data_IF_871089713023
#
_entry.id   IF_871089713023
#
_cell.length_a   1.000
_cell.length_b   1.000
_cell.length_c   1.000
_cell.angle_alpha   90.00
_cell.angle_beta   90.00
_cell.angle_gamma   90.00
#
_symmetry.space_group_name_H-M   'P 1'
#
loop_
_entity.id
_entity.type
_entity.pdbx_description
1 polymer ?
#
# COMPACT_ATOMS: atom_id res chain seq x y z
N UNK A 1 -10.50 17.85 -16.52
CA UNK A 1 -9.75 17.01 -15.67
C UNK A 1 -9.71 15.80 -16.02
N UNK A 2 -8.46 15.88 -16.20
CA UNK A 2 -8.67 14.08 -16.89
C UNK A 2 -7.62 13.11 -15.34
N UNK A 3 -8.05 12.47 -15.03
CA UNK A 3 -8.49 11.57 -14.14
C UNK A 3 -7.44 10.38 -14.81
N UNK A 4 -6.36 10.60 -14.07
CA UNK A 4 -5.53 8.85 -14.52
C UNK A 4 -5.55 7.73 -13.14
N UNK A 5 -5.65 6.63 -13.93
CA UNK A 5 -5.92 5.55 -13.05
C UNK A 5 -4.05 4.80 -13.39
N UNK A 6 -3.98 3.97 -12.49
CA UNK A 6 -2.37 3.17 -12.37
C UNK A 6 -3.13 2.16 -11.91
N UNK A 7 -2.64 0.83 -12.80
CA UNK A 7 -3.27 -0.77 -12.65
C UNK A 7 -1.72 -1.52 -13.55
N UNK A 8 -2.20 -2.77 -12.89
CA UNK A 8 -1.31 -4.09 -14.19
C UNK A 8 -1.69 -4.60 -14.59
N UNK A 9 -1.05 -5.03 -15.92
CA UNK A 9 -1.35 -5.89 -16.84
C UNK A 9 -0.09 -6.62 -16.71
N UNK A 10 -0.82 -7.98 -16.85
CA UNK A 10 0.28 -9.30 -16.54
C UNK A 10 -0.50 -10.03 -17.99
N UNK A 11 0.89 -10.02 -18.44
CA UNK A 11 1.16 -11.08 -19.70
C UNK A 11 1.54 -12.45 -19.13
N UNK A 12 1.78 -13.21 -20.46
CA UNK A 12 2.63 -14.48 -19.96
C UNK A 12 3.53 -14.54 -19.33
N UNK A 13 4.99 -13.90 -19.79
CA UNK A 13 6.47 -13.73 -19.18
C UNK A 13 6.53 -12.32 -19.11
N UNK A 14 5.70 -11.53 -18.73
CA UNK A 14 5.86 -9.91 -18.01
C UNK A 14 4.46 -9.70 -16.89
N UNK A 15 4.78 -8.47 -16.08
CA UNK A 15 3.63 -7.73 -16.04
C UNK A 15 4.15 -7.02 -15.93
N UNK A 16 3.43 -5.34 -16.55
CA UNK A 16 3.67 -3.68 -16.33
C UNK A 16 2.98 -2.92 -16.01
N UNK A 17 3.42 -1.99 -14.99
CA UNK A 17 2.53 -0.99 -14.02
C UNK A 17 2.13 -0.06 -15.27
N UNK A 18 1.19 0.05 -15.19
CA UNK A 18 0.38 0.78 -16.47
C UNK A 18 -0.17 1.98 -16.02
N UNK A 19 -0.34 3.24 -16.46
CA UNK A 19 -0.79 4.70 -16.34
C UNK A 19 -1.42 4.87 -17.54
N UNK A 20 -2.86 5.17 -17.63
CA UNK A 20 -3.20 5.83 -18.37
C UNK A 20 -4.52 6.80 -17.72
N UNK A 21 -5.27 7.12 -18.67
CA UNK A 21 -6.40 8.34 -18.54
C UNK A 21 -7.49 7.39 -18.00
N UNK A 22 -8.62 7.97 -17.62
CA UNK A 22 -9.63 7.40 -16.84
C UNK A 22 -10.72 6.43 -17.37
N UNK A 23 -10.84 6.93 -19.01
CA UNK A 23 -11.27 6.09 -20.45
C UNK A 23 -10.38 5.01 -20.83
N UNK A 24 -9.05 4.55 -20.40
CA UNK A 24 -8.42 3.66 -20.97
C UNK A 24 -7.55 4.50 -22.12
N UNK A 25 -7.52 5.75 -22.44
CA UNK A 25 -6.64 6.11 -23.12
C UNK A 25 -5.20 6.18 -22.98
N UNK A 26 -4.40 6.83 -23.48
CA UNK A 26 -2.48 7.02 -23.59
C UNK A 26 -2.05 6.52 -22.50
N UNK A 27 -2.41 4.96 -22.74
CA UNK A 27 -1.42 3.95 -21.59
C UNK A 27 0.11 4.09 -21.67
N UNK A 28 0.91 4.04 -20.81
CA UNK A 28 2.23 3.85 -20.76
C UNK A 28 3.11 3.48 -19.40
N UNK A 29 3.31 2.19 -19.71
CA UNK A 29 4.22 1.11 -18.57
C UNK A 29 5.51 2.43 -18.12
N UNK A 30 5.23 2.19 -16.65
CA UNK A 30 6.20 2.70 -15.84
C UNK A 30 6.74 1.79 -15.50
N UNK A 31 6.42 0.51 -14.92
CA UNK A 31 7.15 -0.20 -14.46
C UNK A 31 7.43 -1.92 -14.95
N UNK A 32 7.92 -2.31 -15.73
CA UNK A 32 7.95 -3.74 -16.15
C UNK A 32 9.11 -4.69 -15.84
N UNK A 33 8.67 -5.85 -15.49
CA UNK A 33 9.28 -7.36 -14.70
C UNK A 33 8.68 -8.26 -14.89
N UNK A 34 9.35 -9.01 -15.43
CA UNK A 34 9.19 -10.63 -15.38
C UNK A 34 8.23 -11.38 -14.32
N UNK A 35 8.81 -10.74 -13.01
CA UNK A 35 8.07 -11.52 -11.72
C UNK A 35 6.39 -10.10 -11.55
N UNK A 36 5.17 -10.93 -10.45
CA UNK A 36 4.30 -10.01 -10.33
C UNK A 36 4.74 -8.94 -9.86
N UNK A 37 3.54 -8.03 -10.33
CA UNK A 37 3.49 -6.34 -10.11
C UNK A 37 1.96 -6.63 -9.11
N UNK A 38 1.97 -6.46 -7.86
CA UNK A 38 0.70 -5.94 -7.14
C UNK A 38 0.44 -4.65 -5.96
N UNK A 39 -0.79 -4.27 -5.70
CA UNK A 39 -1.15 -2.98 -5.64
C UNK A 39 -1.18 -1.66 -5.52
N UNK A 40 -1.08 -1.50 -6.81
CA UNK A 40 -0.34 0.07 -7.28
C UNK A 40 -1.35 0.98 -6.70
N UNK A 41 -0.28 2.15 -5.73
CA UNK A 41 -1.39 3.06 -5.09
C UNK A 41 -0.28 4.05 -5.57
N UNK A 42 -1.31 5.45 -5.83
CA UNK A 42 -0.91 7.15 -5.92
C UNK A 42 -0.29 7.26 -4.99
N UNK A 43 0.41 8.20 -5.03
CA UNK A 43 0.95 9.08 -3.71
C UNK A 43 -0.45 10.68 -3.56
N UNK A 44 -0.86 11.28 -2.75
CA UNK A 44 -2.18 12.09 -2.07
C UNK A 44 -1.92 13.24 -3.22
N UNK A 45 -0.66 13.81 -3.63
CA UNK A 45 0.04 15.00 -4.37
C UNK A 45 -0.02 14.19 -6.08
N UNK A 46 -0.43 12.91 -6.38
CA UNK A 46 -0.41 12.47 -7.60
C UNK A 46 1.10 11.98 -8.17
N UNK A 47 1.89 12.66 -7.35
CA UNK A 47 3.90 12.50 -8.12
C UNK A 47 4.55 11.12 -8.09
N UNK A 48 3.78 10.40 -7.54
CA UNK A 48 4.28 9.13 -7.47
C UNK A 48 3.57 7.90 -7.16
N UNK A 49 3.98 6.26 -7.86
CA UNK A 49 3.26 5.49 -7.42
C UNK A 49 3.40 4.18 -6.44
N UNK A 50 3.14 3.85 -5.54
CA UNK A 50 4.16 2.65 -4.86
C UNK A 50 3.11 1.53 -5.44
N UNK A 51 3.99 0.58 -5.35
CA UNK A 51 3.30 -0.60 -5.59
C UNK A 51 4.24 -1.94 -5.03
N UNK A 52 3.93 -3.30 -5.00
CA UNK A 52 4.72 -3.92 -4.59
C UNK A 52 5.00 -5.19 -6.17
N UNK A 53 6.71 -5.24 -6.11
CA UNK A 53 6.89 -6.05 -6.81
C UNK A 53 8.21 -7.27 -6.23
N UNK A 54 8.20 -8.63 -6.74
CA UNK A 54 8.68 -10.01 -6.73
C UNK A 54 10.18 -10.04 -7.33
N UNK A 55 10.64 -8.77 -7.50
CA UNK A 55 11.82 -8.64 -8.88
C UNK A 55 13.20 -9.36 -8.00
N UNK A 56 13.69 -9.21 -6.68
CA UNK A 56 14.25 -9.76 -5.99
C UNK A 56 13.82 -11.69 -5.40
N UNK A 57 13.15 -12.49 -5.47
CA UNK A 57 12.29 -12.98 -5.51
C UNK A 57 11.55 -13.14 -3.86
N UNK A 58 11.07 -11.73 -3.66
CA UNK A 58 10.93 -11.42 -1.98
C UNK A 58 9.89 -10.57 -2.53
N UNK A 59 8.39 -10.17 -2.24
CA UNK A 59 8.17 -9.21 -2.24
C UNK A 59 8.81 -7.61 -1.62
N UNK A 60 8.44 -6.33 -2.13
CA UNK A 60 9.51 -5.72 -1.97
C UNK A 60 8.27 -4.26 -2.15
N UNK A 61 8.39 -3.41 -1.75
CA UNK A 61 7.55 -2.23 -1.74
C UNK A 61 8.60 -0.87 -2.61
N UNK A 62 7.99 -0.99 -3.71
CA UNK A 62 8.98 0.24 -4.70
C UNK A 62 7.94 1.44 -4.85
N UNK A 63 8.74 2.66 -4.80
CA UNK A 63 7.83 3.57 -4.93
C UNK A 63 8.75 4.41 -6.59
N UNK A 64 7.98 4.92 -7.47
CA UNK A 64 8.05 5.43 -9.23
C UNK A 64 7.24 6.23 -9.11
N UNK A 65 8.49 8.00 -9.26
CA UNK A 65 8.27 9.38 -9.40
C UNK A 65 7.44 9.30 -10.98
N UNK A 66 6.61 10.00 -11.09
CA UNK A 66 5.99 10.05 -12.30
C UNK A 66 5.25 11.58 -12.52
N UNK A 67 5.37 11.75 -13.68
CA UNK A 67 4.60 13.31 -14.08
C UNK A 67 3.13 12.89 -14.48
N UNK A 68 2.14 13.07 -13.29
CA UNK A 68 0.39 13.00 -13.24
C UNK A 68 -0.46 13.63 -14.87
N UNK A 69 0.53 14.26 -15.48
CA UNK A 69 -0.11 14.84 -16.82
C UNK A 69 0.15 14.06 -17.63
N UNK A 70 1.40 13.58 -17.76
CA UNK A 70 1.70 12.50 -19.11
C UNK A 70 1.63 11.62 -18.51
N UNK A 71 1.35 10.87 -17.49
CA UNK A 71 1.15 9.36 -17.31
C UNK A 71 2.67 8.43 -17.72
N UNK A 72 3.65 9.69 -17.09
CA UNK A 72 5.20 8.51 -17.23
C UNK A 72 6.18 8.90 -16.34
N UNK A 73 6.90 8.06 -16.36
CA UNK A 73 8.25 8.12 -15.02
C UNK A 73 8.92 9.36 -15.04
N UNK A 74 9.13 9.62 -14.15
CA UNK A 74 10.23 10.73 -14.59
C UNK A 74 11.37 10.56 -13.63
N UNK A 75 11.59 9.23 -13.15
CA UNK A 75 12.76 8.84 -12.15
C UNK A 75 12.95 7.18 -12.21
N UNK A 76 13.84 6.47 -11.73
CA UNK A 76 13.89 5.23 -11.36
C UNK A 76 13.14 5.15 -9.67
N UNK A 77 12.69 3.44 -10.59
CA UNK A 77 11.85 3.29 -9.01
C UNK A 77 12.78 3.01 -7.88
N UNK A 78 12.91 3.72 -7.14
CA UNK A 78 13.15 3.14 -5.65
C UNK A 78 12.82 1.84 -4.89
N UNK A 79 13.58 1.54 -3.80
CA UNK A 79 12.88 -0.03 -3.08
C UNK A 79 12.84 0.71 -2.06
N UNK A 80 11.76 0.52 -1.10
CA UNK A 80 11.43 1.05 0.40
C UNK A 80 11.90 -0.40 1.21
N UNK A 81 12.64 -0.05 2.32
CA UNK A 81 13.36 -1.24 2.70
C UNK A 81 14.69 -1.26 1.84
N UNK A 82 15.68 -1.96 2.30
CA UNK A 82 14.78 -4.07 2.68
C UNK A 82 14.94 -4.18 3.75
N UNK A 83 13.51 -4.53 3.94
CA UNK A 83 13.19 -5.11 5.50
C UNK A 83 13.43 -6.56 5.15
N UNK A 84 13.42 -7.33 6.07
CA UNK A 84 13.78 -8.86 6.70
C UNK A 84 12.04 -9.17 6.47
N UNK A 85 11.57 -10.36 5.34
CA UNK A 85 10.53 -10.54 5.04
C UNK A 85 9.54 -10.53 3.73
N UNK A 86 8.63 -10.53 3.60
CA UNK A 86 7.71 -9.85 2.35
C UNK A 86 7.49 -8.49 3.27
N UNK A 87 7.51 -7.74 2.56
CA UNK A 87 6.92 -6.28 2.25
C UNK A 87 5.86 -6.20 1.60
N UNK A 88 4.49 -5.72 2.19
CA UNK A 88 3.32 -5.68 0.73
C UNK A 88 2.09 -4.63 1.32
N UNK A 89 1.08 -4.56 0.58
CA UNK A 89 0.11 -3.53 1.06
C UNK A 89 0.29 -2.31 1.58
N UNK A 90 1.33 -1.09 0.42
CA UNK A 90 1.23 -0.19 1.11
C UNK A 90 0.66 0.73 0.90
N UNK A 91 0.00 1.55 1.54
CA UNK A 91 -0.85 2.71 1.80
C UNK A 91 0.09 4.00 2.61
N UNK A 92 -0.29 5.34 1.31
CA UNK A 92 0.43 6.20 1.57
C UNK A 92 -0.18 7.25 2.64
N UNK A 93 0.68 7.51 3.78
CA UNK A 93 0.30 8.68 4.54
C UNK A 93 -0.26 9.68 3.94
N UNK A 94 -1.57 11.37 4.25
CA UNK A 94 -2.08 12.16 3.42
C UNK A 94 -1.10 13.13 2.85
N UNK A 95 0.28 13.44 3.92
CA UNK A 95 0.96 14.77 3.70
C UNK A 95 2.23 13.14 2.60
N UNK A 96 2.03 12.38 2.20
CA UNK A 96 3.00 11.99 1.57
C UNK A 96 4.53 11.47 1.36
N UNK A 97 4.88 11.87 3.13
CA UNK A 97 6.03 11.62 3.59
C UNK A 97 6.07 10.46 3.58
N UNK A 98 5.29 9.48 4.29
CA UNK A 98 4.92 7.92 4.27
C UNK A 98 4.45 7.27 3.77
N UNK A 99 4.58 5.81 4.24
CA UNK A 99 4.04 4.47 3.77
C UNK A 99 4.19 3.58 4.69
N UNK A 100 2.79 3.39 5.46
CA UNK A 100 2.36 2.21 6.29
C UNK A 100 2.34 0.99 5.07
N UNK A 101 2.79 0.16 5.29
CA UNK A 101 3.53 -1.17 4.94
C UNK A 101 3.34 -2.68 5.99
N UNK A 102 2.87 -3.70 5.28
CA UNK A 102 2.53 -4.97 6.11
C UNK A 102 4.03 -5.79 5.68
N UNK A 103 4.29 -5.83 6.83
CA UNK A 103 6.14 -6.59 6.82
C UNK A 103 6.02 -8.13 7.73
N UNK A 104 5.88 -8.93 6.96
CA UNK A 104 5.89 -10.34 6.98
C UNK A 104 6.95 -10.98 7.59
N UNK A 105 7.13 -11.80 8.74
CA UNK A 105 7.97 -12.47 9.05
C UNK A 105 7.60 -13.73 10.43
N UNK A 106 8.49 -14.67 9.76
CA UNK A 106 7.92 -16.00 10.68
C UNK A 106 6.74 -16.15 10.70
N UNK A 107 5.62 -16.34 10.07
CA UNK A 107 4.48 -16.76 9.34
C UNK A 107 3.19 -15.78 10.35
N UNK A 108 3.92 -14.54 10.93
CA UNK A 108 3.00 -13.44 11.28
C UNK A 108 3.68 -12.04 10.47
N UNK A 109 2.57 -11.12 10.38
CA UNK A 109 3.06 -10.03 9.60
C UNK A 109 2.59 -8.80 10.86
N UNK A 110 3.32 -7.59 10.72
CA UNK A 110 3.22 -6.84 11.22
C UNK A 110 2.68 -5.01 10.51
N UNK A 111 2.12 -3.92 10.94
CA UNK A 111 2.11 -2.90 9.99
C UNK A 111 3.08 -1.88 10.52
N UNK A 112 3.84 -1.70 9.88
CA UNK A 112 5.38 -0.47 9.99
C UNK A 112 4.82 0.96 9.12
N UNK A 113 4.73 1.83 9.85
CA UNK A 113 5.26 3.35 9.12
C UNK A 113 6.67 3.67 8.99
N UNK A 114 6.78 3.71 7.90
CA UNK A 114 8.13 4.34 6.92
C UNK A 114 8.31 5.23 6.59
N UNK A 115 9.08 6.12 6.69
CA UNK A 115 9.54 7.33 6.04
C UNK A 115 10.26 7.27 5.12
N UNK A 116 9.68 8.02 3.40
CA UNK A 116 10.28 8.46 2.43
C UNK A 116 11.92 8.96 2.76
N UNK A 117 11.83 9.63 3.45
CA UNK A 117 13.30 10.62 3.48
C UNK A 117 14.54 9.75 3.70
N UNK A 118 14.29 8.93 4.85
CA UNK A 118 15.77 8.01 5.13
C UNK A 118 15.09 6.70 5.65
N UNK A 119 14.44 6.00 5.45
CA UNK A 119 13.58 4.84 5.60
C UNK A 119 13.94 4.64 6.86
N UNK A 120 13.55 5.25 7.84
CA UNK A 120 13.49 5.13 9.11
C UNK A 120 12.06 4.36 9.21
N UNK A 121 11.68 3.24 10.52
CA UNK A 121 10.19 2.63 10.62
C UNK A 121 10.07 2.27 11.68
N UNK A 122 8.87 2.60 12.04
CA UNK A 122 7.97 2.67 13.39
C UNK A 122 7.32 1.91 13.57
N UNK A 123 7.14 0.55 13.99
CA UNK A 123 6.26 -0.42 14.40
C UNK A 123 5.23 0.08 14.93
N UNK A 124 4.18 0.23 14.34
CA UNK A 124 2.52 0.21 14.56
C UNK A 124 1.30 -0.85 15.00
N UNK A 125 1.59 -2.16 14.58
CA UNK A 125 1.45 -3.05 15.40
C UNK A 125 2.08 -4.31 15.82
N UNK A 126 1.97 -5.05 16.99
CA UNK A 126 2.55 -5.90 17.53
C UNK A 126 2.32 -6.83 18.03
N UNK A 127 1.29 -7.84 17.01
CA UNK A 127 0.63 -9.14 17.80
C UNK A 127 1.26 -10.55 17.33
N UNK A 128 0.86 -11.25 17.63
CA UNK A 128 0.77 -12.60 16.57
C UNK A 128 0.36 -13.35 15.65
N UNK A 129 -0.36 -12.13 14.98
CA UNK A 129 -1.30 -12.18 13.97
C UNK A 129 -0.93 -12.20 12.57
N UNK A 130 -1.50 -11.97 11.14
CA UNK A 130 -1.12 -11.44 10.31
C UNK A 130 -2.69 -10.04 10.07
N UNK A 131 -1.17 -8.71 10.27
CA UNK A 131 -1.86 -7.57 10.23
C UNK A 131 -1.52 -6.80 8.48
N UNK A 132 -2.66 -6.80 8.15
CA UNK A 132 -2.09 -6.25 6.64
C UNK A 132 -3.02 -5.34 6.16
N UNK A 133 -2.98 -4.69 4.85
CA UNK A 133 -3.99 -3.92 3.90
C UNK A 133 -3.97 -2.52 4.81
N UNK A 134 -3.35 -2.06 5.22
CA UNK A 134 -3.27 -0.18 6.06
C UNK A 134 -4.14 0.54 4.76
N UNK A 135 -4.96 1.58 5.83
CA UNK A 135 -5.38 2.61 5.28
C UNK A 135 -5.21 3.68 6.14
N UNK A 136 -5.14 4.69 5.64
CA UNK A 136 -5.19 6.05 6.33
C UNK A 136 -6.89 6.73 6.34
N UNK A 137 -6.91 7.34 7.76
CA UNK A 137 -7.23 8.25 7.53
C UNK A 137 -6.87 9.83 7.00
N UNK A 138 -8.05 10.55 6.45
CA UNK A 138 -7.91 11.55 5.72
C UNK A 138 -6.92 12.86 6.53
N UNK A 139 -7.17 13.14 7.87
CA UNK A 139 -6.35 13.34 8.68
C UNK A 139 -4.91 12.94 9.25
N UNK A 140 -4.93 12.01 8.68
CA UNK A 140 -3.60 10.89 8.89
C UNK A 140 -3.42 10.43 10.56
N UNK A 141 -4.82 11.02 11.15
CA UNK A 141 -4.23 10.56 12.85
C UNK A 141 -4.54 8.94 13.32
N UNK A 142 -5.32 7.80 12.52
CA UNK A 142 -6.11 6.79 12.77
C UNK A 142 -5.81 6.31 11.12
N UNK A 143 -5.02 4.60 11.44
CA UNK A 143 -5.58 3.76 10.69
C UNK A 143 -6.15 2.51 10.68
N UNK A 144 -6.78 1.98 9.44
CA UNK A 144 -7.56 0.91 9.17
C UNK A 144 -6.95 -0.42 9.02
N UNK A 145 -7.14 -1.13 8.93
CA UNK A 145 -6.14 -2.37 8.60
C UNK A 145 -7.07 -4.25 9.03
N UNK A 146 -6.61 -5.13 8.33
CA UNK A 146 -6.85 -6.25 8.10
C UNK A 146 -6.47 -7.13 9.59
N UNK A 147 -6.62 -7.54 10.28
CA UNK A 147 -6.20 -8.73 10.97
C UNK A 147 -7.17 -9.94 11.30
N UNK A 148 -6.11 -10.83 11.22
CA UNK A 148 -6.68 -12.91 11.37
C UNK A 148 -6.75 -12.99 13.02
N UNK A 149 -6.61 -12.04 14.29
CA UNK A 149 -6.36 -12.23 15.92
C UNK A 149 -7.18 -12.52 16.31
N UNK A 150 -8.37 -13.30 15.50
CA UNK A 150 -9.99 -13.46 16.20
C UNK A 150 -10.37 -14.74 15.14
N UNK A 151 -8.98 -15.21 14.62
CA UNK A 151 -9.19 -16.48 14.22
C UNK A 151 -10.06 -16.46 12.79
N UNK A 152 -10.24 -15.47 11.79
CA UNK A 152 -11.01 -14.92 10.77
C UNK A 152 -10.90 -13.07 10.95
N UNK A 153 -10.20 -12.86 8.63
CA UNK A 153 -10.17 -11.57 9.10
C UNK A 153 -11.05 -10.98 9.12
N UNK A 154 -10.70 -9.69 9.82
CA UNK A 154 -11.79 -8.69 10.61
C UNK A 154 -11.06 -7.14 10.41
N UNK A 155 -11.77 -6.40 10.88
CA UNK A 155 -11.55 -4.29 10.68
C UNK A 155 -11.01 -4.45 11.67
N UNK A 156 -9.64 -3.73 12.29
CA UNK A 156 -9.41 -3.11 13.16
C UNK A 156 -9.14 -1.14 12.78
N UNK A 157 -8.89 -0.89 13.93
CA UNK A 157 -8.01 0.42 13.80
C UNK A 157 -7.23 0.67 15.08
N UNK A 158 -6.21 1.70 14.38
CA UNK A 158 -4.99 1.66 15.72
C UNK A 158 -4.76 3.18 15.63
N UNK A 159 -4.05 4.04 16.58
CA UNK A 159 -3.71 5.27 16.34
C UNK A 159 -2.42 5.46 15.63
N UNK A 160 -2.02 6.22 14.38
CA UNK A 160 -1.13 6.63 13.77
C UNK A 160 0.71 6.36 14.84
N UNK A 161 0.29 6.52 15.54
CA UNK A 161 1.73 6.57 16.40
C UNK A 161 1.94 4.82 16.97
N UNK A 162 0.92 4.02 16.76
CA UNK A 162 0.75 2.98 17.75
C UNK A 162 -0.36 2.92 18.89
N UNK A 163 -0.33 1.93 19.78
CA UNK A 163 -1.37 1.81 20.97
C UNK A 163 -2.27 1.23 21.12
N UNK A 164 -3.89 1.89 21.57
CA UNK A 164 -4.32 0.67 21.79
C UNK A 164 -5.52 0.11 20.19
N UNK A 165 -5.40 -0.86 19.96
CA UNK A 165 -5.98 -1.49 18.53
C UNK A 165 -7.40 -1.99 18.85
N UNK A 166 -8.48 -1.65 17.88
CA UNK A 166 -9.93 -1.46 18.11
C UNK A 166 -10.37 -1.86 17.01
N UNK A 167 -10.97 -3.04 17.49
CA UNK A 167 -12.25 -4.09 16.14
C UNK A 167 -13.07 -3.10 15.51
N UNK A 168 -13.65 -3.08 15.10
CA UNK A 168 -14.74 -2.13 14.04
C UNK A 168 -15.78 -3.42 13.42
N UNK A 169 -15.45 -4.43 13.38
CA UNK A 169 -16.69 -5.35 12.39
C UNK A 169 -16.32 -6.76 13.27
N UNK A 170 -17.89 -7.31 13.58
CA UNK A 170 -18.36 -7.63 14.57
C UNK A 170 -19.72 -8.92 13.75
N UNK A 171 -19.71 -8.58 12.90
CA UNK A 171 -20.67 -9.62 11.74
C UNK A 171 -19.84 -9.70 10.70
N UNK A 172 -20.67 -11.24 10.08
CA UNK A 172 -19.46 -11.61 9.00
C UNK A 172 -18.39 -12.33 9.07
N UNK A 173 -18.26 -13.23 8.13
CA UNK A 173 -17.14 -14.37 8.72
C UNK A 173 -15.84 -13.80 7.72
N UNK A 174 -15.30 -13.01 6.84
CA UNK A 174 -14.47 -11.83 6.41
C UNK A 174 -15.04 -10.82 6.07
N UNK A 175 -13.92 -10.24 6.76
CA UNK A 175 -14.26 -8.17 6.66
C UNK A 175 -13.10 -8.39 6.46
N UNK A 176 -12.11 -7.62 5.19
CA UNK A 176 -10.74 -6.93 4.82
C UNK A 176 -11.43 -6.00 4.27
N UNK A 177 -9.65 -4.71 4.07
CA UNK A 177 -9.77 -4.43 2.79
C UNK A 177 -10.25 -3.05 3.04
N UNK A 178 -9.85 -2.25 4.47
CA UNK A 178 -10.86 -1.29 4.57
C UNK A 178 -10.75 -0.14 3.77
N UNK A 179 -11.46 0.81 3.63
CA UNK A 179 -11.60 2.45 3.59
C UNK A 179 -12.42 3.11 4.20
N UNK A 180 -11.38 4.49 4.50
CA UNK A 180 -12.45 5.69 4.85
C UNK A 180 -13.03 6.00 3.47
N UNK A 181 -14.41 6.53 4.03
CA UNK A 181 -14.98 7.45 3.16
C UNK A 181 -14.18 8.76 3.29
N UNK A 182 -14.54 9.66 1.50
CA UNK A 182 -13.46 10.71 1.61
C UNK A 182 -13.65 11.82 2.64
N UNK A 183 -14.83 11.95 3.59
CA UNK A 183 -15.09 12.57 4.79
C UNK A 183 -14.66 12.23 5.97
N UNK A 184 -14.17 10.31 6.37
CA UNK A 184 -13.62 9.56 7.23
C UNK A 184 -14.93 9.55 8.01
N UNK A 185 -16.16 9.96 7.57
CA UNK A 185 -17.53 9.62 8.45
C UNK A 185 -17.81 8.41 8.29
N UNK A 186 -17.73 7.34 7.20
CA UNK A 186 -17.22 5.99 7.33
C UNK A 186 -16.63 5.19 6.55
N UNK A 187 -16.76 3.76 7.27
CA UNK A 187 -15.81 2.61 7.28
C UNK A 187 -16.37 1.81 5.87
#
# INVERSE_FOLDING_TARGET
>A
FRTKIAYVVSKKDQSALVIADSDGHNPNEIFVSKEPILSPRWSPDGSKVAFVSFLKRKAAVYVTPVNYKKGRATGKSIVIGPFPGSNSAPAWSPDGQSLAIAISKDGKSDIFMVSLRDQSRVQITNNRSINTEPNFSHDGKTLLFTSDRTGRPQVYQVPVQGGTEVRLTYTGRYNASPHFSPDDSFI
#
